data_IF_423831335473
#
_entry.id   IF_423831335473
#
_cell.length_a   1.000
_cell.length_b   1.000
_cell.length_c   1.000
_cell.angle_alpha   90.00
_cell.angle_beta   90.00
_cell.angle_gamma   90.00
#
_symmetry.space_group_name_H-M   'P 1'
#
loop_
_entity.id
_entity.type
_entity.pdbx_description
1 polymer ?
#
# COMPACT_ATOMS: atom_id res chain seq x y z
N UNK A 1 -10.00 -13.78 12.20
CA UNK A 1 -10.57 -12.31 12.17
C UNK A 1 -9.25 -11.93 12.73
N UNK A 2 -8.71 -10.71 11.88
CA UNK A 2 -7.92 -9.63 11.92
C UNK A 2 -7.85 -8.47 12.23
N UNK A 3 -7.71 -7.74 13.20
CA UNK A 3 -8.17 -6.47 13.01
C UNK A 3 -6.44 -5.31 12.89
N UNK A 4 -6.56 -4.73 12.44
CA UNK A 4 -5.69 -2.82 12.99
C UNK A 4 -6.49 -2.32 13.23
N UNK A 5 -6.75 -1.50 14.28
CA UNK A 5 -7.29 0.13 14.72
C UNK A 5 -6.23 1.17 14.98
N UNK A 6 -6.32 2.23 14.95
CA UNK A 6 -4.99 3.08 15.90
C UNK A 6 -5.29 4.64 15.06
N UNK A 7 -4.27 5.60 15.41
CA UNK A 7 -4.25 6.65 14.99
C UNK A 7 -3.01 7.02 15.07
N UNK A 8 -2.83 7.84 13.63
CA UNK A 8 -1.45 8.22 13.52
C UNK A 8 -1.15 9.78 13.53
N UNK A 9 0.01 10.71 12.95
CA UNK A 9 0.29 11.99 13.12
C UNK A 9 1.40 12.07 12.01
N UNK A 10 1.39 13.16 11.43
CA UNK A 10 2.26 13.15 10.46
C UNK A 10 2.52 14.84 10.41
N UNK A 11 3.16 15.24 9.99
CA UNK A 11 3.91 16.72 9.29
C UNK A 11 4.12 16.82 7.78
N UNK A 12 3.20 17.50 6.85
CA UNK A 12 3.72 17.47 5.34
C UNK A 12 3.92 19.16 4.82
N UNK A 13 5.17 19.27 4.50
CA UNK A 13 5.80 20.18 4.10
C UNK A 13 6.30 20.60 2.82
N UNK A 14 6.04 21.62 1.53
CA UNK A 14 6.16 21.90 0.44
C UNK A 14 6.90 23.26 0.18
N UNK A 15 7.29 23.34 -0.81
CA UNK A 15 7.52 24.94 -1.43
C UNK A 15 7.80 24.95 -3.09
N UNK A 16 6.88 26.03 -3.65
CA UNK A 16 7.18 25.87 -5.16
C UNK A 16 7.77 27.13 -5.41
N UNK A 17 8.30 27.10 -6.16
CA UNK A 17 9.74 27.97 -6.88
C UNK A 17 9.02 28.83 -8.45
N UNK A 18 9.68 29.54 -8.58
CA UNK A 18 9.53 29.96 -9.89
C UNK A 18 10.93 30.70 -10.51
N UNK A 19 11.47 30.21 -10.72
CA UNK A 19 13.46 30.31 -10.93
C UNK A 19 13.22 31.27 -12.11
N UNK A 20 12.20 31.63 -12.66
CA UNK A 20 12.06 32.52 -14.19
C UNK A 20 10.96 33.41 -13.93
N UNK A 21 11.63 34.70 -13.80
CA UNK A 21 10.41 35.77 -13.75
C UNK A 21 9.32 35.99 -14.91
N UNK A 22 10.18 35.40 -15.81
CA UNK A 22 8.68 35.58 -17.38
C UNK A 22 8.25 34.49 -17.79
N UNK A 23 8.87 33.23 -17.40
CA UNK A 23 8.57 31.65 -17.18
C UNK A 23 7.67 31.28 -17.01
N UNK A 24 6.37 30.77 -17.27
CA UNK A 24 5.64 29.81 -17.02
C UNK A 24 6.26 28.20 -15.70
N UNK A 25 7.26 28.54 -15.85
CA UNK A 25 8.12 27.38 -15.16
C UNK A 25 7.86 27.02 -13.31
N UNK A 26 7.64 25.95 -12.75
CA UNK A 26 8.16 25.99 -11.64
C UNK A 26 8.39 24.91 -11.75
N UNK A 27 9.11 24.28 -9.74
CA UNK A 27 9.48 23.72 -9.94
C UNK A 27 8.97 23.43 -8.11
N UNK A 28 8.66 22.26 -7.45
CA UNK A 28 7.88 21.87 -6.53
C UNK A 28 9.00 20.66 -5.49
N UNK A 29 9.08 21.09 -4.45
CA UNK A 29 10.09 20.19 -3.42
C UNK A 29 8.50 20.03 -2.28
N UNK A 30 8.51 18.43 -1.92
CA UNK A 30 7.74 18.76 -0.76
C UNK A 30 8.33 17.33 0.21
N UNK A 31 8.04 17.35 1.23
CA UNK A 31 8.81 16.32 2.26
C UNK A 31 7.77 15.97 3.21
N UNK A 32 7.31 15.10 3.53
CA UNK A 32 6.58 14.53 4.32
C UNK A 32 7.64 13.70 5.68
N UNK A 33 6.86 13.94 6.56
CA UNK A 33 7.76 13.15 7.61
C UNK A 33 7.40 11.65 8.02
N UNK A 34 7.96 10.87 8.67
CA UNK A 34 6.82 9.89 9.01
C UNK A 34 6.13 10.19 9.48
N UNK A 35 4.78 8.99 9.73
CA UNK A 35 3.85 8.93 10.42
C UNK A 35 4.13 8.29 11.29
N UNK A 36 3.85 8.43 12.85
CA UNK A 36 3.86 8.21 13.54
C UNK A 36 2.46 7.23 14.55
N UNK A 37 2.33 6.14 14.03
CA UNK A 37 1.41 5.47 14.47
C UNK A 37 1.20 4.84 16.10
N UNK A 38 0.05 4.93 16.80
CA UNK A 38 -0.65 4.21 17.42
C UNK A 38 -1.73 3.08 16.99
N UNK A 39 -0.79 2.27 17.55
CA UNK A 39 -1.76 0.95 16.55
C UNK A 39 -2.18 -0.15 18.02
N UNK A 40 -3.15 -0.93 17.77
CA UNK A 40 -3.74 -2.19 18.29
C UNK A 40 -3.95 -3.38 17.19
N UNK A 41 -3.25 -4.63 17.40
CA UNK A 41 -3.82 -5.47 16.41
C UNK A 41 -4.41 -6.37 17.64
N UNK A 42 -5.60 -6.87 16.90
CA UNK A 42 -6.64 -7.50 17.41
C UNK A 42 -6.94 -8.74 16.56
N UNK A 43 -6.93 -10.13 17.18
CA UNK A 43 -6.90 -11.43 16.41
C UNK A 43 -7.51 -12.31 16.96
N UNK A 44 -8.54 -12.89 16.27
CA UNK A 44 -9.75 -14.59 17.30
C UNK A 44 -9.77 -15.27 15.34
N UNK A 45 -9.20 -16.44 16.07
CA UNK A 45 -9.60 -17.63 15.07
C UNK A 45 -10.88 -18.46 15.62
N UNK A 46 -11.98 -19.20 14.80
CA UNK A 46 -12.43 -20.22 14.79
C UNK A 46 -12.44 -21.44 14.41
N UNK A 47 -12.17 -22.51 14.72
CA UNK A 47 -12.12 -23.44 14.01
C UNK A 47 -13.61 -24.63 14.58
N UNK A 48 -14.29 -24.84 13.09
CA UNK A 48 -15.15 -25.45 13.15
C UNK A 48 -15.00 -26.99 12.69
N UNK A 49 -15.02 -28.12 12.91
CA UNK A 49 -14.71 -29.51 12.62
C UNK A 49 -16.27 -30.43 12.63
N UNK A 50 -16.45 -31.09 11.45
CA UNK A 50 -18.06 -31.58 10.88
C UNK A 50 -17.49 -33.47 10.98
N UNK A 51 -17.50 -34.02 12.00
CA UNK A 51 -17.47 -35.48 11.92
C UNK A 51 -18.34 -36.40 12.04
N UNK A 52 -18.34 -37.50 11.40
CA UNK A 52 -18.97 -38.70 11.86
C UNK A 52 -18.51 -39.79 13.10
N UNK A 53 -19.05 -39.85 14.18
CA UNK A 53 -18.60 -40.20 15.29
C UNK A 53 -18.80 -42.28 14.65
N UNK A 54 -18.24 -42.74 14.79
CA UNK A 54 -17.51 -44.12 14.15
C UNK A 54 -18.14 -45.09 14.91
N UNK A 55 -18.75 -44.83 15.89
CA UNK A 55 -20.42 -45.61 16.72
C UNK A 55 -21.37 -45.81 16.66
N UNK A 56 -21.67 -43.99 16.40
CA UNK A 56 -23.40 -43.79 16.43
C UNK A 56 -23.54 -43.58 14.81
N UNK A 57 -22.70 -43.11 13.80
CA UNK A 57 -22.71 -42.99 12.60
C UNK A 57 -23.66 -41.32 12.84
N UNK A 58 -23.46 -40.58 13.63
CA UNK A 58 -24.10 -39.40 13.88
C UNK A 58 -23.48 -38.55 13.56
N UNK A 59 -23.40 -37.22 12.83
CA UNK A 59 -23.11 -36.09 12.90
C UNK A 59 -22.54 -35.42 13.92
N UNK A 60 -21.47 -35.17 14.39
CA UNK A 60 -20.91 -34.38 15.65
C UNK A 60 -20.38 -32.99 14.96
N UNK A 61 -20.47 -31.75 15.70
CA UNK A 61 -19.06 -30.47 15.61
C UNK A 61 -18.55 -30.07 16.90
N UNK A 62 -17.58 -29.82 16.13
CA UNK A 62 -16.38 -29.44 17.33
C UNK A 62 -16.29 -27.50 17.03
N UNK A 63 -16.46 -27.10 17.67
CA UNK A 63 -16.29 -25.59 17.62
C UNK A 63 -15.45 -25.33 18.27
N UNK A 64 -13.92 -24.26 18.24
CA UNK A 64 -12.86 -24.09 19.18
C UNK A 64 -12.91 -22.86 18.94
N UNK A 65 -13.29 -21.77 19.68
CA UNK A 65 -12.73 -20.16 19.78
C UNK A 65 -11.57 -20.23 20.35
N UNK A 66 -11.03 -18.97 19.77
CA UNK A 66 -9.33 -19.20 20.40
C UNK A 66 -9.80 -18.08 21.91
N UNK A 67 -11.04 -17.15 21.51
CA UNK A 67 -11.53 -16.33 22.81
C UNK A 67 -11.81 -17.49 23.87
N UNK A 68 -12.10 -18.62 23.71
CA UNK A 68 -12.55 -19.07 24.62
C UNK A 68 -10.66 -19.82 25.78
N UNK A 69 -9.84 -19.83 25.15
CA UNK A 69 -8.99 -20.15 25.93
C UNK A 69 -8.29 -18.96 26.44
N UNK A 70 -7.71 -17.83 25.24
CA UNK A 70 -6.70 -17.21 25.90
C UNK A 70 -7.51 -15.58 25.78
N UNK A 71 -8.63 -15.41 25.66
CA UNK A 71 -9.69 -14.30 25.46
C UNK A 71 -9.14 -13.71 24.42
N UNK A 72 -9.49 -11.97 24.76
CA UNK A 72 -9.00 -11.20 23.93
C UNK A 72 -7.79 -11.14 23.33
N UNK A 73 -7.36 -11.26 22.19
CA UNK A 73 -5.98 -11.46 21.50
C UNK A 73 -5.07 -10.21 20.84
N UNK A 74 -5.06 -8.90 22.04
CA UNK A 74 -4.55 -7.64 21.38
C UNK A 74 -3.43 -7.33 21.83
N UNK A 75 -2.36 -6.93 20.94
CA UNK A 75 -1.09 -6.22 21.06
C UNK A 75 -1.22 -4.75 20.90
N UNK A 76 -0.71 -4.00 21.26
CA UNK A 76 -0.27 -2.55 21.19
C UNK A 76 0.77 -2.70 20.77
N UNK A 77 0.96 -1.92 19.85
CA UNK A 77 2.33 -1.55 19.08
C UNK A 77 2.35 0.17 18.58
N UNK A 78 3.28 0.57 18.16
CA UNK A 78 3.97 2.13 17.39
C UNK A 78 4.48 1.44 16.34
N UNK A 79 4.34 2.08 14.89
CA UNK A 79 4.21 1.82 13.68
C UNK A 79 5.17 3.37 13.66
N UNK A 80 6.40 3.68 12.93
CA UNK A 80 7.07 5.27 12.36
C UNK A 80 7.37 4.65 10.77
N UNK A 81 6.37 5.17 9.96
CA UNK A 81 7.03 5.06 8.63
C UNK A 81 8.00 5.99 7.70
N UNK A 82 8.28 5.43 6.88
CA UNK A 82 9.31 6.45 6.22
C UNK A 82 9.24 7.93 5.72
N UNK A 83 10.12 8.55 5.57
CA UNK A 83 10.14 9.66 5.39
C UNK A 83 9.76 9.64 3.42
N UNK A 84 8.95 10.67 3.09
CA UNK A 84 8.94 10.71 2.18
C UNK A 84 9.27 11.94 0.98
N UNK A 85 10.07 11.99 0.07
CA UNK A 85 10.63 13.10 -0.49
C UNK A 85 9.78 13.00 -1.78
N UNK A 86 9.28 14.22 -2.08
CA UNK A 86 8.60 14.80 -3.52
C UNK A 86 9.33 15.76 -4.46
N UNK A 87 9.58 15.49 -5.72
CA UNK A 87 10.29 16.90 -6.71
C UNK A 87 9.18 16.93 -7.56
N UNK A 88 8.90 18.05 -8.09
CA UNK A 88 7.70 18.36 -9.41
C UNK A 88 8.19 19.61 -9.89
N UNK A 89 7.63 19.26 -11.12
CA UNK A 89 7.97 20.40 -12.44
C UNK A 89 6.57 20.73 -13.08
N UNK A 90 6.48 21.62 -13.24
CA UNK A 90 5.19 22.62 -13.63
C UNK A 90 5.64 22.98 -15.02
N UNK A 91 4.88 22.81 -15.90
CA UNK A 91 4.96 24.00 -17.44
C UNK A 91 3.40 24.38 -17.52
N UNK A 92 3.56 25.95 -18.14
CA UNK A 92 1.94 26.00 -18.90
C UNK A 92 2.67 26.65 -20.02
N UNK A 93 1.49 26.39 -21.14
CA UNK A 93 1.74 26.98 -22.17
C UNK A 93 0.30 28.04 -22.66
N UNK A 94 0.91 29.04 -22.76
CA UNK A 94 -0.74 29.68 -22.88
C UNK A 94 -1.43 29.78 -21.56
N UNK A 95 -2.81 30.08 -21.75
CA UNK A 95 -3.82 29.34 -21.21
C UNK A 95 -4.29 28.19 -21.02
N UNK A 96 -3.66 27.53 -22.53
CA UNK A 96 -4.84 26.48 -22.66
C UNK A 96 -4.19 25.04 -22.31
N UNK A 97 -2.11 24.78 -22.32
CA UNK A 97 -1.98 23.63 -21.82
C UNK A 97 -0.66 23.53 -20.51
N UNK A 98 -1.42 22.90 -19.59
CA UNK A 98 -0.52 23.00 -18.27
C UNK A 98 0.26 21.20 -18.53
N UNK A 99 1.46 21.64 -18.19
CA UNK A 99 1.99 19.81 -18.60
C UNK A 99 2.76 19.80 -16.96
N UNK A 100 2.73 18.76 -16.29
CA UNK A 100 3.33 18.29 -14.63
C UNK A 100 4.08 16.78 -14.53
N UNK A 101 5.23 16.93 -14.32
CA UNK A 101 5.82 15.50 -13.79
C UNK A 101 6.34 15.92 -12.47
N UNK A 102 6.29 14.68 -11.64
CA UNK A 102 6.49 14.45 -10.45
C UNK A 102 7.19 12.97 -9.97
N UNK A 103 8.38 13.01 -9.52
CA UNK A 103 9.05 12.28 -8.36
C UNK A 103 8.63 11.91 -7.03
N UNK A 104 8.94 10.71 -6.86
CA UNK A 104 8.31 10.55 -5.32
C UNK A 104 9.14 9.76 -5.01
N UNK A 105 10.56 9.60 -3.83
CA UNK A 105 11.01 8.50 -2.93
C UNK A 105 10.24 8.34 -1.34
N UNK A 106 10.15 7.12 -1.20
CA UNK A 106 9.94 6.66 0.41
C UNK A 106 10.50 5.30 0.43
N UNK A 107 11.58 5.05 1.57
CA UNK A 107 12.59 4.43 1.46
C UNK A 107 11.78 3.29 2.83
N UNK A 108 10.88 2.17 2.25
CA UNK A 108 10.29 1.29 3.27
C UNK A 108 10.98 0.19 4.07
N UNK A 109 12.64 0.43 3.57
CA UNK A 109 13.05 -0.30 5.01
C UNK A 109 13.74 0.13 5.82
N UNK A 110 13.44 1.62 6.18
CA UNK A 110 13.77 2.32 7.03
C UNK A 110 12.20 2.53 8.09
N UNK A 111 11.58 1.94 7.77
CA UNK A 111 10.13 1.43 8.71
C UNK A 111 10.46 0.82 9.91
N UNK A 112 10.24 1.31 11.06
CA UNK A 112 10.19 0.58 12.32
C UNK A 112 8.81 0.19 13.19
N UNK A 113 8.78 -0.71 13.76
CA UNK A 113 7.81 -1.02 14.72
C UNK A 113 8.64 -0.93 16.25
N UNK A 114 7.50 -0.50 17.01
CA UNK A 114 8.27 -0.62 17.82
C UNK A 114 7.48 -0.87 19.28
N UNK A 115 7.29 -1.61 20.65
CA UNK A 115 6.67 -1.80 21.33
C UNK A 115 5.77 -0.60 22.32
N UNK A 116 4.68 -1.25 22.95
CA UNK A 116 4.17 0.06 22.76
C UNK A 116 4.40 0.62 24.26
N UNK A 117 3.78 1.81 24.75
CA UNK A 117 4.75 2.50 26.18
C UNK A 117 4.82 2.09 27.40
N UNK A 118 3.83 1.58 27.32
CA UNK A 118 3.56 0.33 28.37
C UNK A 118 3.82 -1.11 28.32
N UNK A 119 4.74 -1.42 27.33
CA UNK A 119 5.59 -2.69 26.97
C UNK A 119 7.09 -2.38 27.26
N UNK A 120 7.29 -1.27 28.30
CA UNK A 120 8.66 -0.50 27.53
C UNK A 120 8.97 0.41 26.34
N UNK A 121 8.69 0.04 25.43
CA UNK A 121 8.46 1.14 24.63
C UNK A 121 10.03 1.08 23.64
N UNK A 122 10.71 -0.08 24.03
CA UNK A 122 11.77 -0.42 22.63
C UNK A 122 11.65 -1.06 21.26
N UNK A 123 12.33 -0.94 20.48
CA UNK A 123 12.05 -1.44 19.39
C UNK A 123 11.98 -2.76 19.47
N UNK A 124 11.10 -3.64 17.84
CA UNK A 124 10.80 -4.51 18.02
C UNK A 124 11.63 -5.22 17.19
N UNK A 125 13.13 -5.80 17.57
CA UNK A 125 14.33 -5.89 16.66
C UNK A 125 14.29 -6.72 15.80
N UNK A 126 13.34 -8.06 15.76
CA UNK A 126 12.53 -9.36 14.59
C UNK A 126 12.24 -8.59 13.52
N UNK A 127 10.72 -7.76 13.67
CA UNK A 127 10.29 -7.14 13.09
C UNK A 127 11.11 -6.53 11.88
N UNK A 128 12.11 -5.38 12.89
CA UNK A 128 12.39 -4.55 12.10
C UNK A 128 13.60 -5.28 11.24
N UNK A 129 14.40 -6.41 11.65
CA UNK A 129 15.07 -7.10 10.55
C UNK A 129 14.38 -7.34 9.53
N UNK A 130 13.23 -8.26 9.44
CA UNK A 130 12.21 -8.45 8.61
C UNK A 130 12.22 -7.33 7.60
N UNK A 131 11.79 -6.23 8.40
CA UNK A 131 11.33 -5.06 6.97
C UNK A 131 12.77 -4.82 6.58
N UNK A 132 13.82 -4.97 6.94
CA UNK A 132 15.18 -4.40 6.50
C UNK A 132 15.54 -5.26 5.15
N UNK A 133 15.24 -6.93 5.65
CA UNK A 133 15.51 -7.49 4.22
C UNK A 133 14.58 -7.82 3.47
N UNK A 134 13.12 -7.62 3.66
CA UNK A 134 12.29 -7.48 2.79
C UNK A 134 11.82 -6.73 1.83
N UNK A 135 12.43 -5.06 2.43
CA UNK A 135 11.48 -4.18 1.87
C UNK A 135 12.98 -3.04 1.18
N UNK A 136 12.78 -2.67 0.70
CA UNK A 136 13.26 -1.39 -0.11
C UNK A 136 12.82 -0.06 -0.51
N UNK A 137 13.29 0.86 -0.93
CA UNK A 137 12.68 2.26 -1.40
C UNK A 137 11.82 2.01 -2.67
N UNK A 138 10.80 2.35 -2.26
CA UNK A 138 9.86 2.70 -3.51
C UNK A 138 10.00 4.23 -3.98
N UNK A 139 9.80 4.12 -5.43
CA UNK A 139 9.85 5.35 -6.91
C UNK A 139 8.79 5.58 -7.46
N UNK A 140 7.85 6.25 -7.10
CA UNK A 140 7.04 6.79 -7.89
C UNK A 140 6.84 7.94 -9.03
N UNK A 141 6.57 7.53 -9.59
CA UNK A 141 6.77 8.55 -10.99
C UNK A 141 5.50 8.86 -11.59
N UNK A 142 5.28 10.66 -11.67
CA UNK A 142 3.56 10.66 -12.06
C UNK A 142 3.95 11.99 -13.35
N UNK A 143 3.26 11.76 -14.62
CA UNK A 143 3.27 12.61 -15.38
C UNK A 143 1.69 12.78 -15.95
N UNK A 144 1.18 14.03 -16.33
CA UNK A 144 -0.03 14.86 -16.39
C UNK A 144 0.51 15.91 -17.28
N UNK A 145 -0.52 15.87 -18.08
CA UNK A 145 -1.22 17.34 -19.21
C UNK A 145 -3.08 17.59 -19.04
N UNK A 146 -3.15 18.54 -19.03
CA UNK A 146 -4.51 19.30 -19.30
C UNK A 146 -4.09 20.36 -20.20
N UNK A 147 -5.53 19.75 -21.58
CA UNK A 147 -5.64 20.57 -22.26
C UNK A 147 -6.62 21.39 -22.01
N UNK A 148 -7.25 22.41 -22.78
CA UNK A 148 -8.05 23.55 -22.71
C UNK A 148 -8.62 23.92 -23.60
N UNK A 149 -9.23 23.23 -24.30
CA UNK A 149 -9.93 23.42 -26.42
C UNK A 149 -10.72 24.82 -26.13
N UNK A 150 -11.06 25.36 -25.01
CA UNK A 150 -12.09 26.24 -24.71
C UNK A 150 -11.84 26.80 -23.57
N UNK A 151 -12.12 27.36 -22.74
CA UNK A 151 -12.06 28.22 -21.34
C UNK A 151 -12.82 27.03 -20.60
N UNK A 152 -14.38 26.82 -21.11
CA UNK A 152 -14.92 25.57 -20.42
C UNK A 152 -14.78 24.53 -20.92
N UNK A 153 -14.07 23.99 -21.97
CA UNK A 153 -13.76 22.48 -21.63
C UNK A 153 -11.92 22.05 -21.69
N UNK A 154 -11.43 21.29 -20.66
CA UNK A 154 -10.58 20.43 -20.44
C UNK A 154 -10.50 18.72 -20.57
N UNK A 155 -9.56 18.48 -21.33
CA UNK A 155 -9.06 17.14 -21.62
C UNK A 155 -7.77 16.60 -20.41
N UNK A 156 -7.78 15.81 -20.18
CA UNK A 156 -6.78 15.39 -19.04
C UNK A 156 -6.37 14.65 -19.59
N UNK A 157 -4.68 13.87 -19.31
CA UNK A 157 -3.93 12.87 -19.28
C UNK A 157 -3.28 12.50 -18.18
N UNK A 158 -3.13 11.50 -17.67
CA UNK A 158 -2.03 10.87 -16.50
C UNK A 158 -1.79 9.70 -16.74
N UNK A 159 -0.48 9.40 -16.65
CA UNK A 159 0.07 8.39 -15.92
C UNK A 159 1.09 7.96 -14.37
N UNK A 160 0.94 7.56 -13.74
CA UNK A 160 1.49 7.02 -12.65
C UNK A 160 2.36 5.81 -12.58
N UNK A 161 3.32 5.57 -12.43
CA UNK A 161 3.75 4.18 -11.74
C UNK A 161 4.53 4.32 -10.83
N UNK A 162 4.40 3.30 -9.99
CA UNK A 162 4.89 2.96 -8.40
C UNK A 162 5.49 2.05 -8.36
N UNK A 163 6.94 1.95 -8.46
CA UNK A 163 7.66 0.45 -7.88
C UNK A 163 7.47 -0.62 -7.24
N UNK A 164 8.04 -1.79 -7.00
CA UNK A 164 7.68 -2.51 -5.94
C UNK A 164 8.56 -1.76 -5.00
N UNK A 165 8.00 -2.58 -3.84
CA UNK A 165 7.89 -2.24 -2.08
C UNK A 165 8.99 -3.68 -1.67
N UNK A 166 8.64 -4.88 -1.78
CA UNK A 166 9.46 -5.91 -1.89
C UNK A 166 10.34 -6.28 -2.62
N UNK A 167 11.16 -6.35 -1.77
CA UNK A 167 12.21 -7.34 -2.55
C UNK A 167 12.06 -8.19 -3.34
N UNK A 168 13.04 -8.84 -4.29
CA UNK A 168 12.81 -10.57 -4.78
C UNK A 168 12.80 -11.60 -3.78
N UNK A 169 13.82 -11.43 -3.27
CA UNK A 169 13.84 -12.20 -1.85
C UNK A 169 13.40 -12.63 -0.94
N UNK A 170 12.12 -10.96 -0.97
CA UNK A 170 11.38 -11.26 0.03
C UNK A 170 10.49 -12.51 0.08
N UNK A 171 10.39 -12.95 1.35
CA UNK A 171 9.39 -14.35 1.38
C UNK A 171 8.26 -13.95 2.55
N UNK A 172 7.68 -15.52 3.03
CA UNK A 172 6.86 -15.53 4.29
C UNK A 172 7.24 -16.31 5.00
N UNK A 173 7.21 -16.03 5.99
CA UNK A 173 7.65 -17.39 7.18
C UNK A 173 6.47 -16.85 8.06
N UNK A 174 6.00 -18.36 8.48
CA UNK A 174 4.85 -18.51 9.48
C UNK A 174 5.95 -19.62 10.51
N UNK A 175 6.06 -19.20 11.83
CA UNK A 175 6.94 -19.44 12.87
C UNK A 175 5.35 -20.36 13.66
N UNK A 176 6.04 -21.55 13.94
CA UNK A 176 5.16 -22.77 14.58
C UNK A 176 3.93 -22.28 15.72
N UNK A 177 4.29 -21.80 15.87
CA UNK A 177 3.14 -20.53 17.44
C UNK A 177 2.55 -19.58 16.70
N UNK A 178 2.59 -19.71 15.82
CA UNK A 178 1.68 -18.21 14.74
C UNK A 178 0.39 -18.74 14.15
N UNK A 179 -0.76 -17.64 15.05
CA UNK A 179 -2.04 -18.08 14.64
C UNK A 179 -2.30 -17.31 13.13
N UNK A 180 -1.76 -17.11 12.72
CA UNK A 180 -1.61 -16.77 11.08
C UNK A 180 -1.94 -18.11 10.18
N UNK A 181 -3.34 -17.64 9.77
CA UNK A 181 -3.69 -18.93 8.95
C UNK A 181 -3.33 -18.70 7.57
N UNK A 182 -3.08 -17.82 7.00
CA UNK A 182 -2.65 -17.35 4.99
C UNK A 182 -1.88 -18.13 5.35
N UNK A 183 -1.50 -18.69 4.22
CA UNK A 183 -0.40 -19.16 3.63
C UNK A 183 0.08 -18.42 2.71
N UNK A 184 -0.54 -18.20 1.70
CA UNK A 184 0.19 -17.59 0.28
C UNK A 184 0.64 -15.85 0.80
N UNK A 185 1.32 -15.40 -0.24
CA UNK A 185 1.65 -14.21 -0.01
C UNK A 185 2.46 -13.56 -1.58
N UNK A 186 2.67 -12.72 -1.85
CA UNK A 186 2.89 -11.76 -2.66
C UNK A 186 4.26 -10.66 -2.47
N UNK A 187 5.19 -11.18 -3.57
CA UNK A 187 6.05 -9.84 -3.67
C UNK A 187 6.55 -9.10 -4.85
N UNK A 188 7.38 -8.26 -5.32
CA UNK A 188 7.21 -7.82 -6.16
C UNK A 188 6.29 -6.54 -6.71
N UNK A 189 5.09 -6.28 -6.27
CA UNK A 189 4.22 -6.03 -6.92
C UNK A 189 4.64 -4.33 -6.98
N UNK A 190 4.38 -3.93 -8.58
CA UNK A 190 4.32 -2.72 -8.67
C UNK A 190 3.16 -2.66 -9.13
N UNK A 191 2.74 -0.76 -9.74
CA UNK A 191 1.42 -0.60 -9.79
C UNK A 191 1.65 0.75 -11.18
N UNK A 192 0.66 0.46 -12.37
CA UNK A 192 0.85 1.68 -13.24
C UNK A 192 -0.66 1.72 -13.19
N UNK A 193 -0.65 3.33 -13.23
CA UNK A 193 -2.46 3.88 -13.55
C UNK A 193 -1.96 4.73 -14.50
N UNK A 194 -3.11 4.67 -15.22
CA UNK A 194 -3.48 5.37 -16.35
C UNK A 194 -4.82 6.36 -16.50
N UNK A 195 -5.00 7.72 -16.29
CA UNK A 195 -6.32 8.33 -16.53
C UNK A 195 -6.38 9.25 -18.22
N UNK A 196 -7.81 9.31 -18.01
CA UNK A 196 -8.42 10.32 -18.48
C UNK A 196 -9.34 10.88 -18.28
N UNK A 197 -9.30 12.15 -18.60
CA UNK A 197 -10.92 13.05 -17.69
C UNK A 197 -11.33 14.10 -19.02
N UNK A 198 -12.11 14.60 -19.06
CA UNK A 198 -12.88 15.39 -19.31
C UNK A 198 -13.50 16.37 -18.14
N UNK A 199 -13.45 17.50 -18.27
CA UNK A 199 -13.99 18.45 -17.52
C UNK A 199 -14.68 19.95 -18.40
N UNK A 200 -15.77 19.88 -17.61
CA UNK A 200 -16.52 20.87 -18.16
C UNK A 200 -16.69 21.69 -16.96
N UNK A 201 -16.77 23.09 -17.03
CA UNK A 201 -16.55 24.47 -16.26
C UNK A 201 -17.47 25.21 -16.86
N UNK A 202 -19.00 25.42 -16.57
CA UNK A 202 -19.32 26.55 -17.14
C UNK A 202 -19.76 27.84 -15.72
N UNK A 203 -20.71 28.79 -15.88
CA UNK A 203 -20.89 30.21 -14.98
C UNK A 203 -21.14 29.15 -13.76
N UNK A 204 -22.33 28.86 -13.91
CA UNK A 204 -22.95 28.10 -12.30
C UNK A 204 -22.42 26.39 -12.20
N UNK A 205 -22.48 25.18 -13.34
CA UNK A 205 -22.13 24.37 -13.18
C UNK A 205 -21.10 23.73 -13.75
N UNK A 206 -20.51 23.41 -12.96
CA UNK A 206 -19.05 22.01 -13.63
C UNK A 206 -19.71 20.41 -13.38
N UNK A 207 -18.86 19.96 -14.23
CA UNK A 207 -18.89 18.58 -14.45
C UNK A 207 -17.86 17.89 -14.62
N UNK A 208 -17.17 17.04 -14.17
CA UNK A 208 -15.88 16.05 -14.39
C UNK A 208 -15.81 14.64 -14.61
N UNK A 209 -15.89 14.35 -15.77
CA UNK A 209 -15.79 13.09 -15.88
C UNK A 209 -14.60 12.09 -16.04
N UNK A 210 -14.22 11.03 -15.17
CA UNK A 210 -13.17 10.47 -15.42
C UNK A 210 -12.83 8.97 -15.23
N UNK A 211 -11.72 8.19 -16.11
CA UNK A 211 -11.36 7.11 -16.23
C UNK A 211 -10.03 6.40 -15.71
N UNK A 212 -10.12 5.85 -14.50
CA UNK A 212 -8.49 5.48 -14.94
C UNK A 212 -8.96 3.69 -14.93
N UNK A 213 -7.72 3.72 -15.43
CA UNK A 213 -7.23 2.03 -15.77
C UNK A 213 -6.20 1.79 -14.78
N UNK A 214 -6.11 0.83 -13.63
CA UNK A 214 -4.67 0.55 -12.80
C UNK A 214 -4.61 -0.80 -13.15
N UNK A 215 -3.29 -1.13 -13.28
CA UNK A 215 -2.46 -2.06 -13.56
C UNK A 215 -1.55 -2.61 -12.46
N UNK A 216 -1.74 -3.86 -11.80
CA UNK A 216 -0.96 -4.23 -10.46
C UNK A 216 -0.39 -5.83 -11.58
N UNK A 217 1.35 -5.52 -11.06
CA UNK A 217 1.70 -6.92 -11.19
C UNK A 217 2.98 -7.13 -10.49
N UNK A 218 2.60 -8.36 -10.12
CA UNK A 218 3.16 -8.85 -8.45
C UNK A 218 3.59 -10.89 -8.85
N UNK A 219 4.52 -11.20 -8.09
CA UNK A 219 4.70 -12.72 -8.24
C UNK A 219 3.94 -13.02 -6.82
N UNK A 220 3.24 -13.76 -7.24
CA UNK A 220 1.93 -14.69 -6.51
C UNK A 220 2.68 -16.00 -5.71
N UNK A 221 3.23 -16.50 -4.82
CA UNK A 221 2.92 -17.53 -3.95
C UNK A 221 1.87 -18.37 -3.24
N UNK A 222 1.29 -19.49 -3.78
CA UNK A 222 0.49 -19.70 -3.23
C UNK A 222 0.87 -20.37 -1.50
N UNK A 223 1.80 -20.45 -1.01
CA UNK A 223 2.54 -21.25 0.02
C UNK A 223 3.54 -20.36 0.79
N UNK A 224 3.45 -20.34 1.63
CA UNK A 224 4.85 -19.72 2.48
C UNK A 224 6.01 -20.63 2.21
N UNK A 225 7.33 -20.56 2.50
CA UNK A 225 8.40 -21.04 2.42
C UNK A 225 8.66 -22.09 3.54
N UNK A 226 9.10 -23.47 3.46
CA UNK A 226 9.49 -24.58 4.31
C UNK A 226 10.60 -24.66 4.58
N UNK A 227 10.94 -24.93 5.60
CA UNK A 227 12.79 -25.35 5.76
C UNK A 227 12.84 -27.60 5.83
N UNK A 228 13.47 -27.54 4.94
CA UNK A 228 13.51 -29.31 4.50
C UNK A 228 15.17 -29.79 5.05
N UNK A 229 14.94 -30.70 5.86
CA UNK A 229 15.99 -31.08 6.25
C UNK A 229 16.86 -32.01 5.30
N UNK A 230 17.81 -31.89 4.45
CA UNK A 230 17.84 -32.12 2.83
C UNK A 230 19.34 -32.82 3.35
N UNK A 231 19.88 -34.36 3.66
CA UNK A 231 21.84 -34.12 3.71
C UNK A 231 21.77 -33.95 5.52
N UNK A 232 20.99 -33.60 6.13
CA UNK A 232 21.82 -33.27 7.40
C UNK A 232 21.77 -31.70 7.74
N UNK A 233 21.50 -31.02 6.19
CA UNK A 233 21.07 -29.40 6.32
C UNK A 233 19.89 -29.13 5.77
N UNK A 234 19.38 -27.85 6.54
CA UNK A 234 18.44 -27.18 6.98
C UNK A 234 18.18 -26.54 5.74
N UNK A 235 17.46 -26.07 4.56
CA UNK A 235 17.22 -25.79 3.15
C UNK A 235 16.04 -25.24 3.29
N UNK A 236 16.00 -24.08 2.88
CA UNK A 236 14.42 -22.70 2.77
C UNK A 236 13.97 -23.31 1.17
N UNK A 237 12.96 -24.26 1.18
CA UNK A 237 12.21 -24.14 -0.01
C UNK A 237 11.45 -23.30 -0.02
N UNK A 238 10.98 -22.48 -1.79
CA UNK A 238 10.27 -21.51 -1.84
C UNK A 238 9.55 -22.08 -2.97
N UNK A 239 8.25 -21.76 -2.70
CA UNK A 239 7.41 -22.30 -4.51
C UNK A 239 7.60 -21.85 -5.41
N UNK A 240 7.14 -22.16 -6.44
CA UNK A 240 7.30 -21.12 -7.92
C UNK A 240 6.70 -20.56 -7.92
N UNK A 241 6.82 -19.12 -7.89
CA UNK A 241 5.88 -17.78 -8.19
C UNK A 241 5.07 -18.30 -9.50
N UNK A 242 3.71 -17.40 -9.16
CA UNK A 242 2.65 -17.25 -10.31
C UNK A 242 2.72 -15.58 -10.52
N UNK A 243 3.29 -15.58 -12.19
CA UNK A 243 2.94 -14.03 -12.02
C UNK A 243 1.41 -13.72 -12.22
N UNK A 244 1.14 -12.53 -11.39
CA UNK A 244 -0.16 -12.50 -11.78
C UNK A 244 -0.17 -11.10 -12.25
N UNK A 245 -1.06 -10.57 -13.15
CA UNK A 245 -1.51 -9.82 -13.78
C UNK A 245 -2.99 -8.84 -13.30
N UNK A 246 -3.22 -8.01 -12.18
CA UNK A 246 -4.79 -7.35 -11.54
C UNK A 246 -4.63 -5.72 -12.88
N UNK A 247 -5.95 -6.18 -13.21
CA UNK A 247 -6.38 -4.93 -13.99
C UNK A 247 -7.88 -4.22 -13.25
N UNK A 248 -7.98 -2.77 -12.97
CA UNK A 248 -9.30 -2.36 -12.44
C UNK A 248 -9.23 -1.38 -13.16
N UNK A 249 -10.81 -0.90 -14.16
CA UNK A 249 -11.05 -0.09 -14.71
C UNK A 249 -12.14 0.61 -13.34
N UNK A 250 -12.00 1.87 -13.20
CA UNK A 250 -12.70 2.79 -12.72
C UNK A 250 -13.41 4.43 -13.17
N UNK A 251 -14.95 4.44 -13.27
CA UNK A 251 -15.12 5.41 -13.77
C UNK A 251 -15.56 6.54 -12.89
N UNK A 252 -14.98 7.77 -12.84
CA UNK A 252 -15.62 8.61 -11.82
C UNK A 252 -16.53 9.76 -11.83
N UNK A 253 -17.42 10.25 -11.63
CA UNK A 253 -18.38 11.70 -12.04
C UNK A 253 -18.29 12.28 -11.03
N UNK A 254 -18.13 13.77 -11.23
CA UNK A 254 -18.12 14.41 -10.51
C UNK A 254 -19.57 15.78 -10.78
N UNK A 255 -20.12 16.29 -10.03
CA UNK A 255 -21.04 17.51 -11.12
C UNK A 255 -21.20 18.37 -9.66
N UNK A 256 -21.43 19.58 -9.53
CA UNK A 256 -20.97 20.81 -8.72
C UNK A 256 -21.46 21.73 -8.97
N UNK A 257 -22.24 22.91 -8.33
CA UNK A 257 -22.18 23.85 -8.74
C UNK A 257 -21.21 25.05 -8.16
N UNK A 258 -21.28 26.15 -8.38
CA UNK A 258 -20.49 27.25 -8.00
C UNK A 258 -21.80 28.26 -7.82
N UNK A 259 -21.48 29.04 -6.37
CA UNK A 259 -22.67 30.37 -6.25
C UNK A 259 -21.54 31.68 -5.95
#
# INVERSE_FOLDING_TARGET
YNNISGSGFDVKMGLILRPFEYSPFRIGFAVHTPTFYKLTYSTSAIVTNDYRDAKTDELKRIIVDTYDYVGDMKRDYRLVTPWKYNVSLGYTVGTSLALGAEYEYEDYSTMKFKYSSNDGGGDMEFENAEVKNCLKGEHTFRIGAEYKVIPEFAFRLGYNYSSAVFRDEAVKYIPSNSLITDTDFSNKRSQSNYTLGIGYRGKMFYADLAYQLSTYKENFYPFYNEFELTQGEWTMVTPPATKVTNTRSQVLLTVGMRF
#
